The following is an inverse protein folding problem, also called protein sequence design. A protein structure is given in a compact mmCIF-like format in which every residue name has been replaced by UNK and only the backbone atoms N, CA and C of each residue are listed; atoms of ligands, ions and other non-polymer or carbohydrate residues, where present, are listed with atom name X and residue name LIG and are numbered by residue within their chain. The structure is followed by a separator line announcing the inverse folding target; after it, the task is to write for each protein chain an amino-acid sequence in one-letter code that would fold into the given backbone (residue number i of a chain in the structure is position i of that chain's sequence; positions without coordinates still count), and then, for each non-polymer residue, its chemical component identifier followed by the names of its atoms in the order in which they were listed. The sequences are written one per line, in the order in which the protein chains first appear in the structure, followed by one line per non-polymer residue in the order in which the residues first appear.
data_IF_047348194750
#
_entry.id   IF_047348194750
#
_cell.length_a   1.000
_cell.length_b   1.000
_cell.length_c   1.000
_cell.angle_alpha   90.00
_cell.angle_beta   90.00
_cell.angle_gamma   90.00
#
_symmetry.space_group_name_H-M   'P 1'
#
loop_
_entity.id
_entity.type
_entity.pdbx_description
1 polymer ?
#
# COMPACT_ATOMS: atom_id res chain seq x y z
N UNK A 1 -10.83 20.08 -12.79
CA UNK A 1 -10.00 20.97 -14.05
C UNK A 1 -10.94 20.50 -15.06
N UNK A 2 -11.40 20.72 -16.00
CA UNK A 2 -12.34 20.15 -17.26
C UNK A 2 -11.22 20.52 -18.47
N UNK A 3 -10.95 19.48 -19.44
CA UNK A 3 -9.93 19.35 -20.42
C UNK A 3 -11.01 19.38 -21.83
N UNK A 4 -11.04 19.78 -23.07
CA UNK A 4 -12.05 20.04 -24.12
C UNK A 4 -11.42 18.30 -24.70
N UNK A 5 -12.83 17.62 -25.16
CA UNK A 5 -12.81 16.06 -25.55
C UNK A 5 -11.73 15.83 -26.82
N UNK A 6 -10.85 16.71 -27.26
CA UNK A 6 -10.03 16.13 -28.25
C UNK A 6 -8.68 16.62 -27.34
N UNK A 7 -8.33 16.80 -26.45
CA UNK A 7 -7.18 17.03 -25.44
C UNK A 7 -7.02 15.40 -24.93
N UNK A 8 -5.58 14.89 -25.58
CA UNK A 8 -5.21 13.78 -25.03
C UNK A 8 -5.14 13.50 -23.56
N UNK A 9 -5.53 12.38 -22.71
CA UNK A 9 -5.76 12.26 -21.35
C UNK A 9 -4.42 12.44 -20.76
N UNK A 10 -3.12 12.25 -21.24
CA UNK A 10 -1.92 11.88 -21.24
C UNK A 10 -1.66 13.30 -20.76
N UNK A 11 -1.75 13.88 -21.97
CA UNK A 11 -1.63 15.59 -22.15
C UNK A 11 -1.98 16.48 -20.95
N UNK A 12 -3.43 16.17 -20.83
CA UNK A 12 -4.20 16.74 -19.70
C UNK A 12 -3.55 16.24 -18.61
N UNK A 13 -3.30 15.39 -18.26
CA UNK A 13 -2.80 14.75 -16.66
C UNK A 13 -1.42 15.47 -16.51
N UNK A 14 -0.27 15.78 -17.50
CA UNK A 14 1.23 16.30 -17.69
C UNK A 14 1.06 17.74 -17.09
N UNK A 15 -0.31 18.58 -17.91
CA UNK A 15 -0.55 19.79 -17.74
C UNK A 15 -0.78 19.91 -15.86
N UNK A 16 -1.49 19.22 -15.78
CA UNK A 16 -2.40 19.17 -14.21
C UNK A 16 -1.24 18.96 -13.12
N UNK A 17 -0.05 18.02 -13.74
CA UNK A 17 0.95 17.79 -12.97
C UNK A 17 1.86 19.18 -12.71
N UNK A 18 2.09 19.30 -13.99
CA UNK A 18 3.29 20.82 -14.00
C UNK A 18 2.42 21.92 -13.27
N UNK A 19 1.27 22.28 -13.29
CA UNK A 19 0.85 23.51 -12.70
C UNK A 19 0.34 22.77 -11.12
N UNK A 20 0.10 21.77 -10.77
CA UNK A 20 0.48 21.42 -9.22
C UNK A 20 1.48 21.91 -8.27
N UNK A 21 2.59 22.00 -8.89
CA UNK A 21 3.68 22.24 -8.10
C UNK A 21 3.73 24.16 -8.09
N UNK A 22 3.36 24.82 -9.01
CA UNK A 22 3.08 25.64 -8.52
C UNK A 22 1.97 26.80 -7.75
N UNK A 23 1.15 25.10 -7.47
CA UNK A 23 -0.07 25.89 -6.73
C UNK A 23 0.41 26.03 -4.89
N UNK A 24 0.16 27.41 -4.77
CA UNK A 24 -0.18 27.77 -3.59
C UNK A 24 -1.08 27.13 -2.31
N UNK A 25 -0.88 25.88 -1.69
CA UNK A 25 -1.55 25.33 -0.92
C UNK A 25 -1.33 25.36 0.31
N UNK A 26 -2.22 25.05 1.27
CA UNK A 26 -1.79 25.23 2.76
C UNK A 26 -0.95 24.42 3.37
N UNK A 27 -0.11 25.02 4.07
CA UNK A 27 1.33 23.49 5.17
C UNK A 27 0.29 22.48 5.44
N UNK A 28 1.07 21.23 5.01
CA UNK A 28 0.60 20.10 5.25
C UNK A 28 -0.18 19.21 4.12
N UNK A 29 -0.25 20.26 3.38
CA UNK A 29 -1.13 19.75 1.91
C UNK A 29 -0.94 19.44 0.98
N UNK A 30 -0.42 17.58 0.55
CA UNK A 30 0.20 17.04 -0.66
C UNK A 30 -0.81 16.80 -2.05
N UNK A 31 -0.51 17.57 -3.02
CA UNK A 31 -2.10 16.88 -3.96
C UNK A 31 -1.17 15.60 -4.70
N UNK A 32 -2.12 15.16 -4.57
CA UNK A 32 -2.28 14.06 -5.96
C UNK A 32 -3.27 13.50 -7.31
N UNK A 33 -2.24 13.16 -7.84
CA UNK A 33 -2.85 12.72 -9.15
C UNK A 33 -3.05 11.60 -9.20
N UNK A 34 -4.75 11.25 -8.99
CA UNK A 34 -4.81 9.58 -8.94
C UNK A 34 -4.70 9.07 -10.40
N UNK A 35 -4.34 7.60 -10.23
CA UNK A 35 -4.12 6.51 -11.61
C UNK A 35 -5.46 6.65 -12.78
N UNK A 36 -5.38 6.89 -14.23
CA UNK A 36 -5.68 7.01 -14.97
C UNK A 36 -6.58 6.01 -15.43
N UNK A 37 -7.78 5.89 -14.49
CA UNK A 37 -9.08 4.86 -14.70
C UNK A 37 -10.30 5.37 -14.88
N UNK A 38 -11.01 4.79 -15.17
CA UNK A 38 -12.49 4.96 -15.37
C UNK A 38 -13.21 4.55 -13.98
N UNK A 39 -14.99 4.81 -13.70
CA UNK A 39 -15.89 3.74 -13.20
C UNK A 39 -15.90 2.63 -13.61
N UNK A 40 -15.60 2.20 -15.17
CA UNK A 40 -15.81 0.88 -15.24
C UNK A 40 -13.75 0.07 -15.86
N UNK A 41 -13.20 0.59 -14.93
CA UNK A 41 -11.80 0.08 -14.61
C UNK A 41 -11.65 -1.11 -14.17
N UNK A 42 -12.89 -1.00 -12.86
CA UNK A 42 -12.28 -2.53 -11.77
C UNK A 42 -12.76 -3.94 -12.94
N UNK A 43 -11.58 -4.87 -13.17
CA UNK A 43 -11.84 -5.59 -14.10
C UNK A 43 -11.69 -7.39 -13.42
N UNK A 44 -11.16 -7.25 -12.12
CA UNK A 44 -11.09 -8.28 -11.12
C UNK A 44 -10.89 -8.18 -9.49
N UNK A 45 -11.66 -9.04 -9.05
CA UNK A 45 -11.68 -9.07 -7.12
C UNK A 45 -11.72 -10.28 -6.51
N UNK A 46 -10.27 -10.42 -5.85
CA UNK A 46 -9.77 -11.54 -5.33
C UNK A 46 -10.20 -10.94 -3.43
N UNK A 47 -10.30 -12.45 -2.81
CA UNK A 47 -9.80 -12.35 -1.63
C UNK A 47 -8.61 -13.38 -0.86
N UNK A 48 -8.00 -12.88 0.40
CA UNK A 48 -6.98 -13.38 0.63
C UNK A 48 -7.33 -14.65 1.61
N UNK A 49 -7.22 -15.80 1.87
CA UNK A 49 -7.27 -16.54 3.04
C UNK A 49 -6.13 -17.72 2.99
N UNK A 50 -6.30 -17.85 4.18
CA UNK A 50 -5.42 -18.33 5.07
C UNK A 50 -6.04 -18.91 7.11
N UNK A 51 -5.84 -20.78 6.91
CA UNK A 51 -6.23 -20.91 7.92
C UNK A 51 -5.50 -20.26 9.38
N UNK A 52 -4.18 -19.41 9.34
CA UNK A 52 -2.99 -19.77 10.21
C UNK A 52 -3.02 -18.05 10.69
N UNK A 53 -3.32 -17.31 9.45
CA UNK A 53 -2.87 -16.15 9.67
C UNK A 53 -3.89 -15.04 10.42
N UNK A 54 -3.58 -14.22 11.10
CA UNK A 54 -4.91 -12.97 11.50
C UNK A 54 -4.66 -12.14 10.08
N UNK A 55 -5.97 -11.74 10.37
CA UNK A 55 -6.57 -10.25 9.19
C UNK A 55 -5.43 -9.85 9.06
N UNK A 56 -4.94 -9.49 10.39
CA UNK A 56 -3.55 -8.04 10.24
C UNK A 56 -2.30 -8.46 9.55
N UNK A 57 -1.55 -9.68 9.39
CA UNK A 57 -0.94 -10.62 8.76
C UNK A 57 -0.91 -10.92 7.41
N UNK A 58 -2.21 -10.97 6.84
CA UNK A 58 -3.11 -11.10 5.62
C UNK A 58 -2.60 -9.33 4.95
N UNK A 59 -3.56 -8.51 5.55
CA UNK A 59 -3.65 -7.21 5.54
C UNK A 59 -1.61 -6.64 5.09
N UNK A 60 -0.90 -6.96 5.98
CA UNK A 60 0.44 -6.46 5.15
C UNK A 60 0.87 -7.61 4.38
N UNK A 61 0.35 -8.66 4.21
CA UNK A 61 0.78 -9.58 3.13
C UNK A 61 0.43 -8.58 1.99
N UNK A 62 -0.82 -8.30 1.43
CA UNK A 62 -1.96 -7.43 0.97
C UNK A 62 -1.26 -6.46 0.24
N UNK A 63 -0.29 -5.32 1.23
CA UNK A 63 -0.21 -3.78 1.32
C UNK A 63 1.12 -4.55 0.64
N UNK A 64 2.10 -5.33 1.03
CA UNK A 64 3.78 -5.03 0.92
C UNK A 64 4.34 -6.06 -0.12
N UNK A 65 3.21 -7.12 0.12
CA UNK A 65 3.82 -8.54 -1.26
C UNK A 65 2.94 -7.91 -2.89
N UNK A 66 1.43 -8.30 -2.50
CA UNK A 66 0.73 -8.50 -3.57
C UNK A 66 -0.02 -7.17 -4.12
N UNK A 67 -0.18 -6.35 -3.70
CA UNK A 67 -0.07 -4.69 -4.15
C UNK A 67 0.88 -4.94 -4.93
N UNK A 68 2.37 -4.71 -4.74
CA UNK A 68 3.75 -4.32 -5.39
C UNK A 68 3.63 -5.25 -6.71
N UNK A 69 3.57 -7.10 -6.45
CA UNK A 69 3.82 -7.10 -7.59
C UNK A 69 2.37 -7.54 -8.56
N UNK A 70 1.15 -7.48 -8.28
CA UNK A 70 0.06 -7.26 -9.55
C UNK A 70 -0.01 -5.61 -9.70
N UNK A 71 0.57 -4.56 -9.26
CA UNK A 71 0.85 -3.21 -9.63
C UNK A 71 1.98 -2.95 -11.03
N UNK A 72 2.59 -4.15 -10.70
CA UNK A 72 3.75 -4.75 -12.33
C UNK A 72 3.19 -4.88 -13.14
N UNK A 73 1.79 -5.47 -13.27
CA UNK A 73 1.26 -5.71 -14.44
C UNK A 73 0.55 -4.86 -15.57
N UNK A 74 1.40 -5.54 -16.87
CA UNK A 74 0.91 -4.78 -18.01
C UNK A 74 -0.14 -4.26 -17.94
N UNK A 75 -0.85 -3.18 -18.11
CA UNK A 75 -2.48 -2.25 -17.82
C UNK A 75 -3.17 -1.98 -16.77
N UNK A 76 -2.66 -2.80 -15.56
CA UNK A 76 -3.07 -2.49 -14.44
C UNK A 76 -2.72 -0.66 -14.31
N UNK A 77 -3.60 0.09 -14.04
CA UNK A 77 -3.75 1.37 -13.29
C UNK A 77 -3.86 1.05 -11.39
N UNK A 78 -4.07 0.31 -11.16
CA UNK A 78 -4.14 0.56 -9.20
C UNK A 78 -4.94 -0.70 -8.84
N UNK A 79 -3.99 -0.99 -7.54
CA UNK A 79 -4.75 -2.09 -6.79
C UNK A 79 -5.40 -1.61 -5.23
N UNK A 80 -6.68 -1.63 -5.03
CA UNK A 80 -7.37 -0.82 -4.25
C UNK A 80 -7.30 -1.99 -3.16
N UNK A 81 -7.24 -1.43 -2.09
CA UNK A 81 -7.42 -2.98 -0.72
C UNK A 81 -8.24 -2.43 -0.06
N UNK A 82 -9.22 -3.17 0.29
CA UNK A 82 -10.29 -3.07 1.65
C UNK A 82 -10.77 -4.45 2.26
N UNK A 83 -10.74 -3.79 3.81
CA UNK A 83 -10.62 -4.84 4.85
C UNK A 83 -8.92 -4.81 5.54
N UNK A 84 -9.23 -5.66 6.45
CA UNK A 84 -8.49 -6.32 7.26
C UNK A 84 -7.76 -5.18 8.27
N UNK A 85 -6.44 -5.45 8.78
CA UNK A 85 -5.85 -4.29 9.59
C UNK A 85 -4.62 -4.11 9.68
N UNK A 86 -4.70 -2.64 9.99
CA UNK A 86 -3.06 -1.59 9.21
C UNK A 86 -2.68 -2.21 10.47
N UNK A 87 -1.18 -2.87 9.84
CA UNK A 87 0.10 -3.26 11.50
C UNK A 87 0.33 -1.96 11.44
N UNK A 88 0.37 -1.12 13.10
CA UNK A 88 1.16 -0.45 13.76
C UNK A 88 1.92 -0.56 14.30
N UNK A 89 3.28 0.33 15.32
CA UNK A 89 3.59 -0.09 16.40
C UNK A 89 3.01 1.30 17.49
N UNK A 90 2.23 0.67 18.42
CA UNK A 90 1.67 1.84 19.23
C UNK A 90 2.38 1.93 20.24
N UNK A 91 2.39 3.68 20.67
CA UNK A 91 3.45 4.12 22.00
C UNK A 91 2.39 4.75 22.89
N UNK A 92 1.73 3.79 24.00
CA UNK A 92 1.27 4.52 25.17
C UNK A 92 1.43 4.87 25.67
N UNK A 93 1.41 6.78 25.73
CA UNK A 93 2.36 7.04 27.10
C UNK A 93 1.69 7.23 28.20
N UNK A 94 2.69 7.08 29.57
CA UNK A 94 2.45 7.25 31.18
C UNK A 94 2.48 8.29 31.41
N UNK A 95 1.50 9.28 31.53
CA UNK A 95 1.65 10.37 31.88
C UNK A 95 2.24 10.84 33.13
N UNK A 96 2.53 9.44 34.05
CA UNK A 96 3.05 9.91 35.29
C UNK A 96 4.48 9.59 35.16
N UNK A 97 4.95 8.90 34.29
CA UNK A 97 6.48 8.76 34.03
C UNK A 97 6.47 10.12 33.39
N UNK A 98 6.29 10.39 32.64
CA UNK A 98 6.16 11.78 31.89
C UNK A 98 6.66 13.14 32.95
N UNK A 99 5.96 13.14 33.93
CA UNK A 99 6.05 13.84 34.95
C UNK A 99 7.31 13.99 36.09
N UNK A 100 7.62 12.56 36.41
CA UNK A 100 8.40 11.82 37.36
C UNK A 100 10.05 12.45 36.49
N UNK A 101 10.02 12.03 35.42
CA UNK A 101 11.65 12.34 34.70
C UNK A 101 11.57 13.69 34.00
N UNK A 102 9.86 15.23 34.04
CA UNK A 102 10.39 15.76 33.84
C UNK A 102 10.20 16.49 32.03
N UNK A 103 9.58 14.95 31.32
CA UNK A 103 9.68 14.98 30.07
C UNK A 103 8.34 15.22 29.61
N UNK A 104 8.33 16.02 28.36
CA UNK A 104 6.93 16.42 28.04
C UNK A 104 6.50 15.31 26.54
N UNK A 105 5.47 15.48 26.00
CA UNK A 105 4.84 14.44 25.23
C UNK A 105 5.18 14.78 23.87
N UNK A 106 5.53 15.91 23.85
CA UNK A 106 6.33 16.60 22.43
C UNK A 106 7.94 16.28 22.15
N UNK A 107 8.32 16.37 23.25
CA UNK A 107 9.86 15.70 23.36
C UNK A 107 9.68 14.37 23.20
N UNK A 108 8.86 13.62 23.60
CA UNK A 108 8.61 12.19 23.38
C UNK A 108 8.69 12.26 21.72
N UNK A 109 7.63 12.39 21.31
CA UNK A 109 7.32 12.19 19.82
C UNK A 109 8.25 12.86 18.95
N UNK A 110 9.15 14.03 19.40
CA UNK A 110 10.12 14.30 18.80
C UNK A 110 11.24 13.57 18.67
N UNK A 111 11.89 12.58 19.78
CA UNK A 111 12.70 11.76 19.74
C UNK A 111 12.31 10.55 18.75
N UNK A 112 10.86 10.09 18.69
CA UNK A 112 10.74 9.17 17.92
C UNK A 112 10.96 9.27 16.51
N UNK A 113 10.14 10.12 16.24
CA UNK A 113 10.71 11.18 14.86
C UNK A 113 11.40 11.24 14.27
N UNK A 114 12.64 12.16 15.09
CA UNK A 114 14.11 12.17 14.67
C UNK A 114 14.92 10.64 14.69
N UNK A 115 14.43 9.50 15.65
CA UNK A 115 15.01 8.10 15.59
C UNK A 115 14.71 7.77 14.81
N UNK A 116 13.75 7.82 13.46
CA UNK A 116 12.66 7.20 12.45
C UNK A 116 13.29 7.72 11.53
N UNK A 117 15.12 7.93 10.87
CA UNK A 117 14.78 8.53 9.59
C UNK A 117 15.99 8.11 9.11
N UNK A 118 16.07 7.81 8.17
CA UNK A 118 17.94 7.48 6.72
C UNK A 118 18.35 9.15 6.69
N UNK A 119 19.62 8.67 6.91
CA UNK A 119 20.50 9.85 6.71
C UNK A 119 21.90 9.93 5.75
N UNK A 120 21.30 10.31 4.50
CA UNK A 120 22.79 10.45 3.60
C UNK A 120 23.64 10.89 4.43
N UNK A 121 25.37 10.37 4.25
CA UNK A 121 26.12 9.98 4.76
C UNK A 121 26.98 10.49 3.61
N UNK A 122 28.12 11.56 4.29
CA UNK A 122 28.90 11.73 2.95
C UNK A 122 30.14 10.77 2.65
N UNK A 123 30.83 10.62 1.56
CA UNK A 123 32.02 10.24 0.72
C UNK A 123 33.08 10.03 1.16
N UNK A 124 33.70 8.67 2.01
CA UNK A 124 35.02 8.53 2.99
C UNK A 124 35.77 8.15 1.35
N UNK A 125 37.11 8.85 0.85
CA UNK A 125 37.49 8.25 0.02
C UNK A 125 38.77 7.52 1.04
N UNK A 126 39.43 6.41 0.78
CA UNK A 126 40.34 5.62 1.54
C UNK A 126 40.85 4.88 0.39
N UNK A 127 42.22 4.85 0.41
CA UNK A 127 43.04 4.10 -0.78
C UNK A 127 42.39 4.16 -2.20
N UNK A 128 42.33 5.21 -2.83
CA UNK A 128 41.78 5.65 -4.48
C UNK A 128 40.48 4.75 -4.32
N UNK A 129 39.45 4.26 -3.59
CA UNK A 129 38.55 3.54 -3.31
C UNK A 129 37.56 5.18 -2.62
N UNK A 130 35.90 4.89 -2.88
CA UNK A 130 35.07 5.66 -2.53
C UNK A 130 34.07 5.09 -1.80
N UNK A 131 34.19 5.00 -0.35
CA UNK A 131 33.01 4.51 0.11
C UNK A 131 31.93 5.57 1.02
N UNK A 132 30.69 4.95 0.04
CA UNK A 132 29.25 5.55 0.44
C UNK A 132 28.95 5.79 1.97
N UNK A 133 29.02 6.40 3.16
CA UNK A 133 28.30 6.34 4.46
C UNK A 133 26.66 6.54 4.35
N UNK A 134 26.21 5.90 4.68
CA UNK A 134 24.81 5.50 4.62
C UNK A 134 24.09 5.39 6.40
N UNK A 135 23.49 6.37 7.24
CA UNK A 135 23.22 5.84 8.21
C UNK A 135 21.57 5.59 8.37
N UNK A 136 21.11 4.10 8.93
CA UNK A 136 20.35 3.23 8.53
C UNK A 136 19.51 4.04 10.14
N UNK A 137 18.02 4.36 9.77
CA UNK A 137 17.73 4.73 11.37
C UNK A 137 16.49 4.25 10.96
N UNK A 138 15.52 3.57 10.45
CA UNK A 138 14.28 3.15 10.29
C UNK A 138 13.94 2.74 11.48
N UNK A 139 13.20 2.39 12.15
CA UNK A 139 12.49 1.18 13.20
C UNK A 139 12.14 0.09 12.61
N UNK A 140 12.74 -0.98 12.50
CA UNK A 140 12.22 -2.23 12.15
C UNK A 140 11.12 -2.90 12.88
N UNK A 141 11.80 -2.84 14.49
CA UNK A 141 11.47 -3.34 15.62
C UNK A 141 10.45 -2.62 16.55
N UNK A 142 9.61 -3.53 17.46
CA UNK A 142 9.52 -2.81 18.84
C UNK A 142 10.86 -2.49 19.77
N UNK A 143 11.95 -3.64 19.87
CA UNK A 143 12.64 -3.29 20.66
C UNK A 143 13.70 -2.29 20.35
N UNK A 144 13.94 -2.14 19.23
CA UNK A 144 14.39 -0.71 18.33
C UNK A 144 13.44 0.61 18.76
N UNK A 145 12.27 0.49 18.76
CA UNK A 145 11.26 1.65 19.42
C UNK A 145 11.40 1.84 20.66
N UNK A 146 11.64 0.79 21.46
CA UNK A 146 11.83 0.97 23.07
C UNK A 146 13.15 1.34 23.63
N UNK A 147 14.11 1.45 22.89
CA UNK A 147 15.42 1.69 23.21
C UNK A 147 15.47 2.93 22.65
N UNK A 148 14.85 3.66 21.72
CA UNK A 148 15.03 5.48 21.69
C UNK A 148 15.22 5.74 22.94
N UNK A 149 16.64 6.38 23.06
CA UNK A 149 16.90 7.81 24.01
C UNK A 149 15.99 9.10 23.59
N UNK A 150 15.10 9.34 24.70
CA UNK A 150 14.70 10.56 24.66
C UNK A 150 15.09 11.98 25.06
N UNK A 151 15.84 11.74 26.31
CA UNK A 151 16.43 12.71 27.17
C UNK A 151 17.82 11.99 27.68
N UNK A 152 18.73 12.41 28.19
CA UNK A 152 20.00 12.26 29.16
C UNK A 152 19.73 13.51 30.21
N UNK A 153 19.35 13.00 31.43
CA UNK A 153 19.56 12.91 32.62
C UNK A 153 20.69 12.55 33.56
N UNK A 154 21.34 14.23 33.79
CA UNK A 154 22.78 13.99 34.90
C UNK A 154 23.31 11.96 34.19
N UNK A 155 23.84 11.69 32.78
CA UNK A 155 24.29 10.92 32.21
C UNK A 155 23.91 9.81 32.18
N UNK A 156 22.54 9.53 32.62
CA UNK A 156 21.55 8.78 32.14
C UNK A 156 20.64 8.67 31.11
N UNK A 157 20.34 7.95 30.28
CA UNK A 157 19.57 8.10 29.08
C UNK A 157 18.20 7.65 29.45
N UNK A 158 17.29 8.22 29.49
CA UNK A 158 15.75 7.98 30.02
C UNK A 158 15.41 7.51 28.05
N UNK A 159 15.00 6.25 28.09
CA UNK A 159 14.09 5.51 26.94
C UNK A 159 13.41 5.41 27.00
N UNK A 160 12.65 5.49 25.67
CA UNK A 160 10.81 5.14 25.21
C UNK A 160 10.10 4.11 26.45
N UNK A 161 10.80 3.17 26.52
CA UNK A 161 9.99 2.16 27.27
C UNK A 161 9.77 2.71 28.90
N UNK A 162 11.11 3.49 29.51
CA UNK A 162 10.56 4.30 31.03
C UNK A 162 9.12 4.96 30.71
N UNK A 163 8.76 5.69 29.95
CA UNK A 163 8.01 6.77 29.50
C UNK A 163 6.15 6.37 28.97
N UNK A 164 6.79 4.96 28.39
CA UNK A 164 5.31 4.34 27.67
C UNK A 164 5.29 2.87 27.54
N UNK A 165 4.35 2.65 27.50
CA UNK A 165 4.21 1.10 26.85
C UNK A 165 4.14 0.96 25.57
N UNK A 166 5.15 -0.18 24.74
CA UNK A 166 5.31 -0.18 22.92
C UNK A 166 4.49 -1.39 22.64
N UNK A 167 3.78 -1.43 21.93
CA UNK A 167 3.19 -2.99 21.21
C UNK A 167 2.79 -2.98 20.30
N UNK A 168 3.04 -3.71 19.88
CA UNK A 168 1.76 -4.08 18.40
C UNK A 168 0.44 -3.82 18.13
N UNK A 169 -0.56 -2.69 17.48
CA UNK A 169 -1.39 -2.49 17.64
C UNK A 169 -2.13 -2.38 16.05
N UNK A 170 -3.05 -1.83 15.40
CA UNK A 170 -3.69 -1.23 14.57
C UNK A 170 -4.29 -0.20 14.61
N UNK A 171 -4.03 0.60 13.19
CA UNK A 171 -4.78 2.04 12.82
C UNK A 171 -6.44 1.45 13.15
N UNK A 172 -6.94 2.53 13.62
CA UNK A 172 -8.75 2.55 13.72
C UNK A 172 -8.86 2.24 12.35
N UNK A 173 -10.32 1.16 12.88
CA UNK A 173 -10.78 0.71 11.17
C UNK A 173 -11.78 1.53 10.54
N UNK A 174 -11.84 1.95 9.51
CA UNK A 174 -12.82 3.19 8.65
C UNK A 174 -14.28 1.90 8.37
N UNK A 175 -13.80 1.00 8.18
CA UNK A 175 -14.83 -0.23 7.86
C UNK A 175 -14.48 -1.99 7.96
N UNK A 176 -15.13 -2.40 7.44
CA UNK A 176 -14.74 -4.04 7.40
C UNK A 176 -15.30 -4.92 6.16
N UNK A 177 -14.54 -5.53 5.42
CA UNK A 177 -15.41 -6.52 4.34
C UNK A 177 -15.37 -7.37 4.82
N UNK A 178 -17.16 -8.49 4.81
CA UNK A 178 -17.02 -9.71 4.88
C UNK A 178 -17.90 -10.32 3.39
N UNK A 179 -17.38 -11.63 3.25
CA UNK A 179 -17.82 -12.71 2.33
C UNK A 179 -18.20 -13.79 2.61
N UNK A 180 -19.49 -14.48 1.87
CA UNK A 180 -19.90 -15.33 2.80
C UNK A 180 -20.64 -15.38 3.93
N UNK A 181 -20.01 -16.15 4.47
CA UNK A 181 -20.34 -16.67 6.08
C UNK A 181 -18.30 -16.48 6.96
N UNK A 182 -17.67 -15.59 5.95
CA UNK A 182 -16.52 -14.77 6.46
C UNK A 182 -16.87 -13.50 6.71
N UNK A 183 -16.88 -12.97 7.88
CA UNK A 183 -16.90 -11.61 8.80
C UNK A 183 -16.16 -10.68 8.29
N UNK A 184 -15.00 -11.12 8.23
CA UNK A 184 -13.61 -10.35 8.14
C UNK A 184 -12.48 -10.80 6.97
N UNK A 185 -12.40 -10.53 5.72
CA UNK A 185 -11.52 -10.74 4.89
C UNK A 185 -10.72 -9.26 4.58
N UNK A 186 -9.74 -9.54 3.87
CA UNK A 186 -8.54 -8.82 2.71
C UNK A 186 -9.14 -9.14 1.76
N UNK A 187 -9.11 -8.04 0.95
CA UNK A 187 -10.15 -7.49 -0.53
C UNK A 187 -9.26 -6.96 -1.22
N UNK A 188 -8.87 -7.35 -2.45
CA UNK A 188 -8.29 -6.69 -3.33
C UNK A 188 -8.58 -6.09 -4.38
N UNK A 189 -8.93 -4.92 -5.01
CA UNK A 189 -9.77 -5.39 -6.30
C UNK A 189 -8.85 -4.18 -7.48
N UNK A 190 -8.57 -5.23 -8.41
CA UNK A 190 -7.88 -4.72 -9.55
C UNK A 190 -8.18 -3.65 -10.70
N UNK A 191 -7.78 -2.64 -10.69
CA UNK A 191 -8.36 -1.73 -11.71
C UNK A 191 -7.19 -1.08 -12.66
N UNK A 192 -8.00 -1.18 -14.33
CA UNK A 192 -7.20 -1.14 -15.28
C UNK A 192 -7.29 -0.06 -15.78
N UNK A 193 -5.78 0.53 -16.49
CA UNK A 193 -5.71 1.56 -17.02
C UNK A 193 -6.98 2.02 -18.28
N UNK A 194 -7.15 3.03 -18.25
CA UNK A 194 -8.40 3.32 -19.82
C UNK A 194 -7.53 3.27 -20.97
N UNK A 195 -8.44 2.19 -21.62
CA UNK A 195 -7.75 2.33 -23.23
C UNK A 195 -7.25 1.17 -23.24
N UNK A 196 -6.95 0.78 -22.52
CA UNK A 196 -6.38 -1.02 -22.82
C UNK A 196 -7.53 -2.18 -22.74
N UNK A 197 -6.96 -3.30 -23.52
CA UNK A 197 -7.86 -4.53 -23.58
C UNK A 197 -7.68 -5.55 -22.04
N UNK A 198 -9.08 -5.08 -21.71
CA UNK A 198 -9.08 -6.25 -20.48
C UNK A 198 -8.29 -7.40 -20.49
N UNK A 199 -9.20 -8.32 -21.27
CA UNK A 199 -8.74 -9.69 -21.76
C UNK A 199 -7.41 -10.19 -21.78
N UNK A 200 -6.52 -9.33 -22.38
CA UNK A 200 -5.00 -9.28 -21.87
C UNK A 200 -4.61 -8.75 -20.60
N UNK A 201 -5.29 -7.89 -20.39
CA UNK A 201 -4.89 -7.60 -18.85
C UNK A 201 -5.20 -8.29 -17.86
N UNK A 202 -6.34 -9.01 -17.85
CA UNK A 202 -6.80 -10.17 -17.33
C UNK A 202 -5.85 -11.95 -16.97
N UNK A 203 -5.77 -12.39 -18.40
CA UNK A 203 -4.90 -12.77 -18.67
C UNK A 203 -3.10 -12.77 -18.24
N UNK A 204 -2.78 -11.65 -18.34
CA UNK A 204 -0.85 -11.81 -17.80
C UNK A 204 -1.63 -11.53 -15.79
N UNK A 205 -2.57 -10.67 -15.23
CA UNK A 205 -3.07 -11.00 -14.27
C UNK A 205 -3.20 -12.45 -13.67
N UNK A 206 -3.72 -13.28 -14.32
CA UNK A 206 -3.93 -14.59 -13.75
C UNK A 206 -2.51 -15.12 -13.56
N UNK A 207 -1.89 -15.16 -14.67
CA UNK A 207 -0.76 -15.72 -14.31
C UNK A 207 0.23 -15.30 -13.38
N UNK A 208 0.21 -14.40 -13.19
CA UNK A 208 1.13 -13.26 -12.13
C UNK A 208 0.66 -14.01 -11.29
N UNK A 209 -0.83 -13.93 -10.85
CA UNK A 209 -1.28 -14.39 -9.22
C UNK A 209 -0.83 -15.71 -9.26
N UNK A 210 -0.95 -16.82 -10.26
CA UNK A 210 -0.65 -17.89 -10.17
C UNK A 210 0.96 -18.33 -9.87
N UNK A 211 1.51 -17.52 -10.06
CA UNK A 211 3.21 -17.11 -9.99
C UNK A 211 3.18 -16.43 -8.53
N UNK A 212 2.19 -15.99 -7.62
CA UNK A 212 2.62 -15.29 -6.39
C UNK A 212 2.16 -16.16 -5.05
N UNK A 213 0.77 -17.28 -6.10
CA UNK A 213 0.74 -18.64 -5.33
C UNK A 213 1.70 -19.50 -5.02
N UNK A 214 2.41 -20.02 -6.30
CA UNK A 214 3.00 -21.00 -6.35
C UNK A 214 4.67 -20.21 -5.50
N UNK A 215 5.47 -19.20 -5.72
CA UNK A 215 6.79 -19.02 -5.51
C UNK A 215 6.93 -18.34 -4.28
N UNK A 216 5.74 -17.10 -4.10
CA UNK A 216 6.43 -15.89 -3.60
C UNK A 216 5.53 -15.58 -2.19
N UNK A 217 4.30 -15.95 -2.42
CA UNK A 217 3.44 -15.97 -0.74
C UNK A 217 3.90 -17.28 0.43
N UNK A 218 3.82 -17.32 1.38
CA UNK A 218 3.64 -18.60 2.45
C UNK A 218 2.37 -19.53 1.78
N UNK A 219 3.07 -21.11 2.33
CA UNK A 219 2.04 -21.96 1.73
C UNK A 219 0.50 -21.93 2.14
N UNK A 220 0.31 -21.48 3.40
CA UNK A 220 -0.67 -21.45 4.25
C UNK A 220 -1.13 -20.20 3.36
N UNK A 221 -1.28 -19.01 2.40
CA UNK A 221 -1.59 -18.07 1.83
C UNK A 221 -1.96 -18.06 0.54
N UNK A 222 -3.42 -17.52 0.20
CA UNK A 222 -3.85 -18.27 -1.16
C UNK A 222 -4.81 -16.66 -2.06
N UNK A 223 -4.30 -16.83 -2.86
CA UNK A 223 -5.33 -15.30 -3.77
C UNK A 223 -6.39 -16.46 -4.62
N UNK A 224 -7.65 -15.89 -3.62
CA UNK A 224 -8.96 -16.70 -4.38
C UNK A 224 -9.71 -15.83 -4.75
N UNK A 225 -9.78 -15.44 -6.31
CA UNK A 225 -10.33 -14.51 -7.18
C UNK A 225 -12.26 -15.11 -7.29
N UNK A 226 -12.94 -14.18 -6.89
CA UNK A 226 -14.57 -14.06 -6.88
C UNK A 226 -15.17 -13.06 -7.95
N UNK A 227 -14.45 -12.22 -8.51
CA UNK A 227 -15.28 -11.15 -9.78
C UNK A 227 -13.92 -11.21 -10.48
N UNK A 228 -14.46 -11.53 -11.75
CA UNK A 228 -13.52 -11.86 -13.14
C UNK A 228 -14.55 -11.37 -13.91
N UNK A 229 -14.13 -9.86 -14.61
CA UNK A 229 -14.55 -9.80 -15.63
C UNK A 229 -14.46 -9.95 -16.89
N UNK A 230 -13.08 -11.30 -17.24
CA UNK A 230 -13.50 -11.87 -18.70
C UNK A 230 -14.43 -12.63 -18.90
N UNK A 231 -15.17 -13.02 -17.93
CA UNK A 231 -16.49 -14.38 -18.34
C UNK A 231 -17.53 -12.83 -18.64
N UNK A 232 -17.59 -11.80 -18.13
CA UNK A 232 -18.48 -10.56 -18.84
C UNK A 232 -18.45 -10.73 -20.35
N UNK A 233 -17.17 -10.47 -20.93
CA UNK A 233 -16.54 -10.04 -21.68
C UNK A 233 -16.54 -11.39 -22.88
N UNK A 234 -16.21 -12.52 -22.37
CA UNK A 234 -16.57 -13.61 -22.98
C UNK A 234 -17.94 -13.89 -23.62
N UNK A 235 -18.81 -13.60 -22.64
CA UNK A 235 -20.55 -13.62 -22.88
C UNK A 235 -20.80 -12.97 -23.94
N UNK A 236 -20.29 -11.60 -23.92
CA UNK A 236 -20.71 -10.71 -25.07
C UNK A 236 -20.01 -10.94 -26.09
N UNK A 237 -18.56 -11.08 -26.14
CA UNK A 237 -18.22 -11.88 -27.57
C UNK A 237 -19.10 -12.70 -28.19
N UNK A 238 -19.61 -14.40 -27.30
CA UNK A 238 -19.90 -15.05 -27.93
C UNK A 238 -21.16 -14.90 -28.57
N UNK A 239 -22.26 -13.71 -27.72
CA UNK A 239 -23.31 -13.71 -28.07
C UNK A 239 -23.72 -12.68 -29.60
N UNK A 240 -22.60 -11.86 -29.38
CA UNK A 240 -22.14 -10.87 -30.84
C UNK A 240 -21.85 -11.82 -32.07
N UNK A 241 -21.19 -12.95 -31.66
CA UNK A 241 -20.32 -14.18 -33.02
C UNK A 241 -21.40 -15.10 -33.10
N UNK A 242 -22.39 -15.14 -32.20
CA UNK A 242 -23.65 -16.35 -32.53
C UNK A 242 -24.48 -15.61 -33.36
N UNK A 243 -24.88 -14.34 -33.03
CA UNK A 243 -25.47 -13.56 -33.92
C UNK A 243 -25.22 -12.93 -35.22
N UNK A 244 -23.67 -13.09 -35.43
CA UNK A 244 -23.45 -12.36 -36.41
C UNK A 244 -23.12 -13.80 -37.58
N UNK A 245 -23.04 -14.89 -36.96
CA UNK A 245 -23.02 -16.24 -37.78
C UNK A 245 -24.53 -16.70 -38.17
N UNK A 246 -25.13 -16.62 -37.21
CA UNK A 246 -26.79 -16.46 -38.03
C UNK A 246 -27.69 -15.79 -38.90
N UNK A 247 -27.09 -14.14 -38.72
CA UNK A 247 -27.20 -13.37 -39.88
C UNK A 247 -26.58 -13.47 -40.96
N UNK A 248 -25.78 -14.10 -41.16
CA UNK A 248 -24.67 -14.77 -42.57
C UNK A 248 -25.75 -15.81 -43.11
N UNK A 249 -25.91 -17.14 -42.21
CA UNK A 249 -26.44 -18.05 -42.84
C UNK A 249 -28.09 -18.08 -42.98
N UNK A 250 -28.49 -16.85 -43.23
CA UNK A 250 -29.76 -16.38 -43.53
C UNK A 250 -29.54 -15.62 -44.46
#
# INVERSE_FOLDING_TARGET
VMFEDRVDDFTARQQVYNLLNDADLPDGVTPEVQPLYGPTGEIFRYTLRSDKRSVRELKTIQDWVIERNLRSVSGVADIVSFGGEVKTFEVSVNPHQLINYGITSLELYDAIAKSNINVGGDVITKSSQAYVVRGIGLINDLDELRNIVVKNINGTPILVKNLADVHESCLPRLGQVGRMDENDVVQGIVVMRKGENPGEVIANLKDKIEELNQNVLPEDVRIIPFYDREDLVNLAVKTVTHNLIEGILL
#
